data_IF_353461685104
#
_entry.id   IF_353461685104
#
_cell.length_a   1.000
_cell.length_b   1.000
_cell.length_c   1.000
_cell.angle_alpha   90.00
_cell.angle_beta   90.00
_cell.angle_gamma   90.00
#
_symmetry.space_group_name_H-M   'P 1'
#
loop_
_entity.id
_entity.type
_entity.pdbx_description
1 polymer ?
#
# COMPACT_ATOMS: atom_id res chain seq x y z
N UNK A 1 -9.37 9.29 5.62
CA UNK A 1 -8.66 8.97 5.68
C UNK A 1 -7.40 9.51 5.64
N UNK A 2 -6.08 9.80 6.65
CA UNK A 2 -5.67 10.29 5.72
C UNK A 2 -4.59 9.02 4.94
N UNK A 3 -3.61 9.10 3.85
CA UNK A 3 -3.23 8.53 2.87
C UNK A 3 -2.53 7.42 3.72
N UNK A 4 -1.48 7.78 4.86
CA UNK A 4 -0.60 7.01 5.65
C UNK A 4 -1.53 5.85 6.68
N UNK A 5 -2.84 6.56 7.52
CA UNK A 5 -3.69 5.84 7.78
C UNK A 5 -4.10 4.67 6.88
N UNK A 6 -4.52 5.20 5.74
CA UNK A 6 -5.01 3.80 4.86
C UNK A 6 -4.20 2.90 4.20
N UNK A 7 -2.73 3.60 3.64
CA UNK A 7 -1.86 2.41 3.70
C UNK A 7 -1.28 1.39 5.24
N UNK A 8 -1.48 2.03 6.26
CA UNK A 8 -1.01 0.91 7.42
C UNK A 8 -2.24 0.32 7.71
N UNK A 9 -3.81 0.29 7.41
CA UNK A 9 -4.58 -0.44 7.91
C UNK A 9 -5.04 -1.40 6.79
N UNK A 10 -4.60 -0.73 5.50
CA UNK A 10 -4.49 -2.15 4.10
C UNK A 10 -3.34 -3.03 4.32
N UNK A 11 -2.30 -2.89 4.96
CA UNK A 11 -1.06 -3.66 5.51
C UNK A 11 -1.29 -4.32 6.32
N UNK A 12 -2.00 -3.95 7.58
CA UNK A 12 -1.90 -4.77 8.72
C UNK A 12 -3.33 -6.04 8.14
N UNK A 13 -4.41 -5.36 7.89
CA UNK A 13 -5.45 -6.37 7.09
C UNK A 13 -4.70 -7.50 5.89
N UNK A 14 -3.98 -6.98 5.06
CA UNK A 14 -3.73 -8.24 4.01
C UNK A 14 -2.54 -8.38 4.14
N UNK A 15 -1.49 -8.29 4.46
CA UNK A 15 -0.16 -8.39 4.62
C UNK A 15 0.57 -8.62 6.12
N UNK A 16 -0.71 -8.76 6.93
CA UNK A 16 0.07 -9.15 8.80
C UNK A 16 1.38 -9.50 8.92
N UNK A 17 1.70 -10.05 8.08
CA UNK A 17 3.02 -11.06 7.88
C UNK A 17 4.34 -10.56 7.37
N UNK A 18 4.16 -9.50 6.53
CA UNK A 18 4.93 -9.38 5.35
C UNK A 18 6.36 -8.85 6.20
N UNK A 19 7.21 -8.75 5.33
CA UNK A 19 8.65 -8.67 6.17
C UNK A 19 9.52 -6.58 5.82
N UNK A 20 8.81 -6.55 5.03
CA UNK A 20 8.43 -4.82 4.53
C UNK A 20 7.45 -4.16 3.50
N UNK A 21 6.96 -3.13 3.75
CA UNK A 21 6.22 -2.86 2.97
C UNK A 21 6.53 -0.84 3.09
N UNK A 22 7.03 -0.75 1.64
CA UNK A 22 7.33 0.50 1.17
C UNK A 22 6.05 1.36 0.34
N UNK A 23 5.42 2.43 1.06
CA UNK A 23 4.97 3.62 0.36
C UNK A 23 5.42 4.18 -0.22
N UNK A 24 5.05 4.29 -1.33
CA UNK A 24 5.25 5.54 -2.89
C UNK A 24 4.78 6.00 -3.24
N UNK A 25 4.75 6.26 -4.52
CA UNK A 25 3.71 7.18 -5.29
C UNK A 25 3.90 8.89 -4.99
N UNK A 26 2.78 9.61 -5.73
CA UNK A 26 2.72 10.77 -5.50
C UNK A 26 2.48 11.25 -3.66
N UNK A 27 2.28 10.18 -2.95
CA UNK A 27 1.79 10.63 -1.34
C UNK A 27 2.81 11.07 -0.74
N UNK A 28 3.97 9.88 -0.88
CA UNK A 28 5.15 10.55 -0.02
C UNK A 28 6.31 11.32 -0.58
N UNK A 29 5.95 11.95 -2.18
CA UNK A 29 6.44 12.74 -2.93
C UNK A 29 5.65 14.26 -2.21
N UNK A 30 4.90 14.12 -1.75
CA UNK A 30 3.57 15.38 -1.18
C UNK A 30 3.46 16.02 -2.53
N UNK A 31 2.87 15.71 -3.46
CA UNK A 31 2.06 15.57 -4.93
C UNK A 31 0.54 14.81 -4.84
N UNK A 32 0.04 14.41 -3.96
CA UNK A 32 -1.14 13.35 -3.63
C UNK A 32 -2.07 14.50 -4.07
N UNK A 33 -3.13 13.95 -4.77
CA UNK A 33 -4.64 15.12 -4.97
C UNK A 33 -5.45 13.93 -4.49
N UNK A 34 -6.55 14.62 -4.70
CA UNK A 34 -7.69 13.66 -3.68
C UNK A 34 -8.32 12.60 -4.21
N UNK A 35 -7.44 12.38 -5.65
CA UNK A 35 -8.22 11.05 -6.47
C UNK A 35 -6.72 10.58 -6.70
N UNK A 36 -5.59 10.86 -6.15
CA UNK A 36 -4.72 9.80 -5.89
C UNK A 36 -5.01 8.37 -5.31
N UNK A 37 -3.65 7.69 -5.89
CA UNK A 37 -3.89 6.19 -5.07
C UNK A 37 -3.05 5.78 -4.29
N UNK A 38 -2.77 5.10 -3.62
CA UNK A 38 -1.89 4.55 -2.89
C UNK A 38 -0.57 3.45 -3.10
N UNK A 39 0.47 3.92 -3.98
CA UNK A 39 1.50 2.78 -4.44
C UNK A 39 2.41 1.88 -3.36
N UNK A 40 2.04 0.85 -2.77
CA UNK A 40 2.60 0.09 -1.62
C UNK A 40 3.15 -1.05 -2.75
N UNK A 41 4.47 -1.37 -1.72
CA UNK A 41 5.53 -2.46 -2.68
C UNK A 41 5.63 -3.42 -1.37
N UNK A 42 5.31 -4.23 -1.53
CA UNK A 42 5.33 -5.60 -0.26
C UNK A 42 6.51 -6.36 -0.36
N UNK A 43 7.20 -6.49 0.67
CA UNK A 43 8.44 -7.76 0.83
C UNK A 43 7.76 -9.15 1.45
N UNK A 44 7.49 -10.02 0.79
CA UNK A 44 7.05 -11.10 2.10
C UNK A 44 7.44 -12.47 1.58
N UNK A 45 8.34 -13.03 2.39
CA UNK A 45 8.94 -14.42 2.17
C UNK A 45 7.97 -15.20 1.53
N UNK A 46 6.57 -15.24 2.15
CA UNK A 46 6.04 -16.10 1.73
C UNK A 46 5.13 -16.08 0.34
N UNK A 47 5.28 -15.24 -0.07
CA UNK A 47 4.97 -15.17 -1.66
C UNK A 47 5.32 -16.31 -2.61
N UNK A 48 4.77 -16.79 -3.20
CA UNK A 48 5.06 -17.78 -4.40
C UNK A 48 5.43 -17.47 -5.38
N UNK A 49 5.18 -16.24 -5.74
CA UNK A 49 5.44 -15.62 -6.89
C UNK A 49 5.88 -13.66 -6.79
N UNK A 50 6.11 -13.13 -7.31
CA UNK A 50 6.17 -11.55 -7.69
C UNK A 50 4.89 -11.31 -8.70
N UNK A 51 4.02 -10.65 -8.11
CA UNK A 51 2.87 -9.93 -9.06
C UNK A 51 2.37 -8.61 -8.48
N UNK A 52 1.69 -7.78 -9.50
CA UNK A 52 1.00 -6.25 -9.42
C UNK A 52 -0.46 -6.24 -8.85
N UNK A 53 -1.02 -6.17 -8.07
CA UNK A 53 -2.30 -6.10 -7.90
C UNK A 53 -2.84 -4.26 -8.01
N UNK A 54 -4.51 -3.81 -8.48
CA UNK A 54 -5.17 -3.01 -7.41
C UNK A 54 -6.27 -3.00 -7.93
N UNK A 55 -6.68 -2.64 -6.58
CA UNK A 55 -7.80 -2.63 -6.03
C UNK A 55 -8.95 -1.49 -5.36
N UNK A 56 -10.17 -1.30 -4.48
CA UNK A 56 -10.46 -0.62 -3.94
C UNK A 56 -10.81 -1.06 -2.53
N UNK A 57 -9.93 -0.05 -1.93
CA UNK A 57 -10.58 -0.08 -0.13
C UNK A 57 -10.94 1.35 0.58
N UNK A 58 -11.83 0.88 0.62
CA UNK A 58 -12.75 2.16 1.77
C UNK A 58 -13.07 3.79 1.40
N UNK A 59 -13.19 3.36 -0.33
CA UNK A 59 -13.71 4.19 -0.88
C UNK A 59 -13.54 6.03 -0.90
#
# INVERSE_FOLDING_TARGET
MKPMEAAQSIITSHFPNCDVALLGGSVVRGEATKTSDLDIVIVDQNLRSCYRESFYSNG
#
